data_IF_034678253440
#
_entry.id   IF_034678253440
#
_cell.length_a   1.000
_cell.length_b   1.000
_cell.length_c   1.000
_cell.angle_alpha   90.00
_cell.angle_beta   90.00
_cell.angle_gamma   90.00
#
_symmetry.space_group_name_H-M   'P 1'
#
loop_
_entity.id
_entity.type
_entity.pdbx_description
1 polymer ?
#
# COMPACT_ATOMS: atom_id res chain seq x y z
N UNK A 1 -19.31 27.14 -63.22
CA UNK A 1 -19.31 27.38 -62.25
C UNK A 1 -18.79 26.11 -60.80
N UNK A 2 -17.95 26.65 -60.52
CA UNK A 2 -17.14 25.83 -59.50
C UNK A 2 -17.68 26.12 -58.12
N UNK A 3 -18.68 25.61 -57.70
CA UNK A 3 -18.55 25.01 -56.09
C UNK A 3 -18.54 23.22 -55.57
N UNK A 4 -17.39 22.89 -55.26
CA UNK A 4 -17.31 22.05 -54.18
C UNK A 4 -16.07 22.23 -53.73
N UNK A 5 -15.87 22.60 -52.45
CA UNK A 5 -15.06 22.13 -51.64
C UNK A 5 -15.75 23.71 -50.48
N UNK A 6 -15.80 22.85 -48.89
CA UNK A 6 -15.92 23.89 -47.82
C UNK A 6 -16.80 23.15 -46.97
N UNK A 7 -16.85 21.84 -47.28
CA UNK A 7 -17.94 21.07 -45.91
C UNK A 7 -17.09 19.93 -45.26
N UNK A 8 -16.08 20.40 -45.46
CA UNK A 8 -14.62 19.54 -45.03
C UNK A 8 -13.88 20.16 -44.10
N UNK A 9 -13.58 21.10 -43.63
CA UNK A 9 -12.95 21.99 -43.05
C UNK A 9 -13.50 21.93 -41.07
N UNK A 10 -14.79 21.64 -40.92
CA UNK A 10 -14.96 21.74 -39.45
C UNK A 10 -15.08 20.74 -39.14
N UNK A 11 -14.36 19.51 -39.16
CA UNK A 11 -14.29 18.21 -38.41
C UNK A 11 -12.81 17.97 -38.17
N UNK A 12 -11.88 18.49 -38.78
CA UNK A 12 -11.01 18.92 -38.67
C UNK A 12 -10.09 19.21 -37.07
N UNK A 13 -10.63 20.06 -36.60
CA UNK A 13 -10.49 20.22 -35.00
C UNK A 13 -11.37 19.88 -33.60
N UNK A 14 -11.78 18.93 -34.27
CA UNK A 14 -12.48 18.25 -32.65
C UNK A 14 -11.82 16.80 -32.01
N UNK A 15 -10.44 16.76 -32.79
CA UNK A 15 -9.49 15.48 -32.11
C UNK A 15 -8.61 15.82 -31.68
N UNK A 16 -8.10 16.74 -31.24
CA UNK A 16 -6.68 17.37 -30.28
C UNK A 16 -6.51 17.09 -28.97
N UNK A 17 -7.75 16.67 -28.58
CA UNK A 17 -7.65 17.33 -26.67
C UNK A 17 -7.95 15.68 -26.16
N UNK A 18 -7.42 14.69 -26.09
CA UNK A 18 -7.37 13.77 -25.73
C UNK A 18 -6.02 12.74 -25.44
N UNK A 19 -5.10 13.80 -25.28
CA UNK A 19 -4.08 13.23 -24.58
C UNK A 19 -3.99 13.31 -22.87
N UNK A 20 -4.82 12.05 -22.18
CA UNK A 20 -4.73 11.84 -21.21
C UNK A 20 -3.36 11.97 -20.79
N UNK A 21 -3.07 12.62 -19.52
CA UNK A 21 -1.76 12.78 -19.16
C UNK A 21 -1.66 11.63 -18.32
N UNK A 22 -0.66 10.50 -18.80
CA UNK A 22 -0.64 9.15 -18.02
C UNK A 22 0.80 9.54 -17.29
N UNK A 23 0.15 10.14 -16.36
CA UNK A 23 1.54 10.00 -14.90
C UNK A 23 2.37 9.21 -14.73
N UNK A 24 3.50 9.09 -15.37
CA UNK A 24 4.79 8.03 -15.69
C UNK A 24 5.15 7.99 -14.13
N UNK A 25 5.23 6.64 -13.46
CA UNK A 25 5.42 6.24 -12.11
C UNK A 25 6.99 6.36 -12.34
N UNK A 26 7.85 6.95 -11.41
CA UNK A 26 9.61 7.14 -10.97
C UNK A 26 9.97 6.53 -9.63
N UNK A 27 10.88 6.35 -9.37
CA UNK A 27 11.91 5.81 -8.12
C UNK A 27 10.87 4.75 -7.47
N UNK A 28 11.04 5.55 -6.42
CA UNK A 28 10.30 3.96 -4.92
C UNK A 28 8.85 3.86 -5.42
N UNK A 29 8.21 4.89 -6.31
CA UNK A 29 6.63 4.40 -6.73
C UNK A 29 6.71 3.20 -7.73
N UNK A 30 7.54 3.18 -8.62
CA UNK A 30 7.55 2.36 -9.55
C UNK A 30 8.11 0.92 -9.44
N UNK A 31 9.13 0.98 -8.07
CA UNK A 31 9.48 0.20 -7.55
C UNK A 31 8.69 -0.76 -6.52
N UNK A 32 8.03 -0.09 -5.77
CA UNK A 32 6.50 -0.38 -5.17
C UNK A 32 5.66 -1.34 -6.45
N UNK A 33 4.94 -0.16 -7.06
CA UNK A 33 4.45 -0.91 -7.92
C UNK A 33 4.79 -2.15 -8.52
N UNK A 34 6.26 -2.29 -9.40
CA UNK A 34 6.57 -3.38 -10.03
C UNK A 34 6.53 -4.72 -8.63
N UNK A 35 7.01 -4.53 -7.80
CA UNK A 35 6.63 -5.27 -6.73
C UNK A 35 5.75 -6.10 -6.39
N UNK A 36 4.26 -5.56 -6.12
CA UNK A 36 2.97 -5.78 -6.09
C UNK A 36 2.76 -6.79 -7.28
N UNK A 37 2.78 -6.19 -8.40
CA UNK A 37 2.85 -6.89 -9.84
C UNK A 37 3.52 -8.69 -9.41
N UNK A 38 4.75 -8.67 -8.89
CA UNK A 38 5.68 -9.51 -8.89
C UNK A 38 5.03 -10.38 -7.78
N UNK A 39 4.09 -10.20 -6.79
CA UNK A 39 3.57 -10.54 -6.01
C UNK A 39 2.29 -11.68 -6.97
N UNK A 40 1.85 -11.13 -8.35
CA UNK A 40 1.10 -11.96 -8.39
C UNK A 40 -0.20 -11.22 -8.25
N UNK A 41 -0.37 -9.78 -7.59
CA UNK A 41 -1.56 -9.23 -7.52
C UNK A 41 -1.87 -8.38 -9.02
N UNK A 42 -3.04 -8.38 -9.11
CA UNK A 42 -3.57 -7.11 -9.82
C UNK A 42 -4.15 -5.96 -9.58
N UNK A 43 -3.28 -4.94 -9.61
CA UNK A 43 -3.23 -3.38 -9.60
C UNK A 43 -4.35 -3.13 -10.45
N UNK A 44 -5.56 -2.43 -9.63
CA UNK A 44 -7.47 -2.02 -9.92
C UNK A 44 -6.74 -0.18 -9.91
N UNK A 45 -6.37 0.40 -8.65
CA UNK A 45 -5.72 1.61 -8.73
C UNK A 45 -4.63 1.72 -8.00
N UNK A 46 -3.75 3.00 -8.17
CA UNK A 46 -2.91 3.48 -7.21
C UNK A 46 -3.52 4.77 -6.42
N UNK A 47 -2.61 4.86 -5.42
CA UNK A 47 -2.88 5.98 -4.75
C UNK A 47 -2.19 7.19 -5.37
N UNK A 48 -2.80 8.10 -5.62
CA UNK A 48 -1.73 8.99 -6.00
C UNK A 48 -0.40 9.95 -4.87
N UNK A 49 -0.46 9.73 -3.69
CA UNK A 49 0.40 10.12 -2.37
C UNK A 49 0.28 9.34 -1.95
N UNK A 50 1.97 9.47 -1.70
CA UNK A 50 2.61 8.60 -0.53
C UNK A 50 2.64 8.96 0.55
N UNK A 51 2.36 7.92 1.92
CA UNK A 51 2.39 8.65 3.15
C UNK A 51 3.51 8.49 3.57
N UNK A 52 4.46 9.56 4.04
CA UNK A 52 5.71 9.13 4.81
C UNK A 52 5.91 9.85 6.51
N UNK A 53 6.72 8.92 7.09
CA UNK A 53 7.22 9.63 8.23
C UNK A 53 8.64 8.96 8.41
N UNK A 54 9.07 9.49 9.52
CA UNK A 54 10.17 8.83 10.34
C UNK A 54 10.34 7.77 11.40
N UNK A 55 10.49 6.79 11.04
CA UNK A 55 10.55 5.64 12.44
C UNK A 55 11.26 6.17 13.44
N UNK A 56 10.22 6.28 14.58
CA UNK A 56 11.31 6.63 16.03
C UNK A 56 10.37 5.48 17.07
N UNK A 57 10.91 5.04 18.17
CA UNK A 57 10.61 4.62 18.94
C UNK A 57 9.46 4.42 19.93
N UNK A 58 8.86 5.88 19.87
CA UNK A 58 8.14 6.34 20.62
C UNK A 58 6.59 5.99 19.65
N UNK A 59 7.07 5.40 17.83
CA UNK A 59 5.57 4.94 17.06
C UNK A 59 5.62 3.42 17.38
N UNK A 60 6.31 3.01 17.79
CA UNK A 60 6.41 1.48 17.95
C UNK A 60 5.36 1.19 19.37
N UNK A 61 5.47 2.31 20.74
CA UNK A 61 4.24 2.05 21.86
C UNK A 61 4.70 3.08 22.45
N UNK A 62 3.56 2.99 23.78
CA UNK A 62 3.21 4.01 24.59
C UNK A 62 2.23 4.98 24.20
N UNK A 63 1.14 5.42 23.23
CA UNK A 63 0.64 6.55 23.16
C UNK A 63 -0.67 5.67 21.96
N UNK A 64 -1.81 6.07 22.01
CA UNK A 64 -3.01 5.58 21.44
C UNK A 64 -2.02 6.00 19.62
N UNK A 65 -1.40 7.22 19.52
CA UNK A 65 -1.37 7.33 18.00
C UNK A 65 -0.07 6.26 17.82
N UNK A 66 0.64 5.56 18.48
CA UNK A 66 1.69 4.36 18.34
C UNK A 66 0.70 3.28 17.85
N UNK A 67 -0.44 2.88 18.06
CA UNK A 67 -1.31 1.58 17.75
C UNK A 67 -1.20 1.32 16.50
N UNK A 68 -1.49 2.47 15.21
CA UNK A 68 -1.27 1.87 13.82
C UNK A 68 0.04 1.74 13.52
N UNK A 69 1.23 1.79 13.70
CA UNK A 69 2.49 1.46 13.52
C UNK A 69 3.21 0.17 14.42
N UNK A 70 2.25 0.11 15.85
CA UNK A 70 2.52 -1.35 16.28
C UNK A 70 1.92 -2.34 15.82
N UNK A 71 0.64 -2.24 14.83
CA UNK A 71 0.22 -3.24 14.22
C UNK A 71 0.76 -3.38 12.55
N UNK A 72 1.38 -1.98 12.26
CA UNK A 72 2.14 -2.26 10.76
C UNK A 72 2.63 -3.09 10.92
N UNK A 73 3.78 -2.44 11.80
CA UNK A 73 5.23 -3.62 12.31
C UNK A 73 5.13 -4.49 12.72
N UNK A 74 3.93 -4.95 13.71
CA UNK A 74 3.63 -6.22 14.02
C UNK A 74 3.75 -7.28 12.69
N UNK A 75 3.56 -7.38 11.67
CA UNK A 75 3.42 -7.90 10.98
C UNK A 75 4.38 -8.27 9.80
N UNK A 76 5.46 -7.56 9.86
CA UNK A 76 6.60 -7.83 8.77
C UNK A 76 7.47 -8.70 9.27
N UNK A 77 8.31 -9.16 8.67
CA UNK A 77 9.56 -10.11 8.60
C UNK A 77 10.88 -10.07 9.22
N UNK A 78 10.62 -7.72 8.83
CA UNK A 78 12.08 -7.47 9.11
C UNK A 78 11.53 -6.55 10.58
N UNK A 79 12.92 -6.89 11.33
CA UNK A 79 12.80 -6.02 12.95
C UNK A 79 12.88 -4.44 12.03
N UNK A 80 11.55 -3.75 12.84
CA UNK A 80 11.66 -2.30 13.05
C UNK A 80 13.37 -1.43 13.84
N UNK A 81 13.49 -2.17 14.56
CA UNK A 81 14.87 -1.63 15.25
C UNK A 81 16.06 -1.43 13.97
N UNK A 82 15.98 -1.77 12.78
CA UNK A 82 16.75 -1.87 11.87
C UNK A 82 16.56 -0.55 11.04
N UNK A 83 15.33 -0.02 11.16
CA UNK A 83 14.81 1.14 10.20
C UNK A 83 14.54 2.39 11.25
N UNK A 84 14.87 2.12 12.78
CA UNK A 84 14.88 3.31 13.70
C UNK A 84 15.48 4.58 13.35
N UNK A 85 15.05 5.71 12.79
CA UNK A 85 15.36 7.13 12.09
C UNK A 85 15.88 7.23 10.54
N UNK A 86 15.48 5.99 10.43
CA UNK A 86 15.27 5.98 8.78
C UNK A 86 13.72 6.88 8.48
N UNK A 87 13.66 7.61 7.03
CA UNK A 87 12.39 7.74 6.28
C UNK A 87 11.57 6.55 5.75
N UNK A 88 10.28 6.10 6.07
CA UNK A 88 9.16 5.55 5.72
C UNK A 88 8.62 5.76 5.11
N UNK A 89 8.68 5.40 3.15
CA UNK A 89 7.55 5.69 2.35
C UNK A 89 6.37 4.84 2.44
N UNK A 90 5.19 5.11 2.88
CA UNK A 90 4.07 3.81 1.76
C UNK A 90 3.05 4.46 0.68
N UNK A 91 3.10 3.62 0.07
CA UNK A 91 2.25 3.31 -1.20
C UNK A 91 1.61 2.70 -1.21
N UNK A 92 0.31 3.28 -1.61
CA UNK A 92 -1.02 2.06 -1.37
C UNK A 92 -1.43 2.01 -2.96
N UNK A 93 -1.83 0.29 -2.81
CA UNK A 93 -2.69 0.06 -4.26
C UNK A 93 -3.71 -0.86 -3.95
N UNK A 94 -5.01 -0.61 -4.45
CA UNK A 94 -6.25 -1.33 -4.46
C UNK A 94 -5.79 -2.65 -5.49
N UNK A 95 -5.93 -3.83 -4.87
CA UNK A 95 -5.47 -5.03 -5.73
C UNK A 95 -6.55 -5.74 -5.91
N UNK A 96 -6.67 -6.69 -6.87
CA UNK A 96 -6.86 -7.60 -6.85
C UNK A 96 -6.09 -9.51 -7.10
N UNK A 97 -6.91 -10.75 -6.71
CA UNK A 97 -6.17 -11.80 -6.71
C UNK A 97 -5.18 -11.99 -5.55
N UNK A 98 -5.75 -11.44 -4.06
CA UNK A 98 -5.22 -11.52 -2.71
C UNK A 98 -6.22 -12.35 -1.79
N UNK A 99 -5.04 -13.00 -1.43
CA UNK A 99 -5.64 -13.88 0.21
C UNK A 99 -6.69 -13.84 0.50
N UNK A 100 -6.99 -12.32 0.87
CA UNK A 100 -8.29 -11.76 2.17
C UNK A 100 -9.47 -12.14 1.47
N UNK A 101 -9.57 -12.18 0.02
CA UNK A 101 -10.65 -11.52 -0.74
C UNK A 101 -11.09 -12.75 -0.54
N UNK A 102 -10.93 -14.24 -0.46
CA UNK A 102 -11.36 -15.42 0.00
C UNK A 102 -12.07 -15.88 1.55
N UNK A 103 -11.30 -14.84 2.45
CA UNK A 103 -11.33 -15.31 3.66
C UNK A 103 -12.26 -14.27 3.89
N UNK A 104 -12.63 -13.10 3.39
CA UNK A 104 -13.37 -12.30 3.72
C UNK A 104 -14.43 -11.72 2.83
N UNK A 105 -15.22 -12.89 1.58
CA UNK A 105 -15.95 -12.73 0.54
C UNK A 105 -15.94 -11.35 -0.36
N UNK A 106 -14.71 -10.90 -0.28
CA UNK A 106 -15.06 -9.56 -0.89
C UNK A 106 -13.94 -9.95 -2.19
N UNK A 107 -13.98 -8.88 -3.46
CA UNK A 107 -13.03 -8.98 -4.91
C UNK A 107 -11.95 -7.95 -4.99
N UNK A 108 -11.45 -7.41 -3.82
CA UNK A 108 -10.81 -6.57 -3.88
C UNK A 108 -9.84 -5.90 -2.63
N UNK A 109 -8.36 -5.72 -2.42
CA UNK A 109 -7.88 -5.95 -1.25
C UNK A 109 -6.82 -4.20 -0.98
N UNK A 110 -7.04 -3.71 -0.50
CA UNK A 110 -5.71 -2.57 -0.18
C UNK A 110 -4.53 -2.97 0.24
N UNK A 111 -3.55 -3.23 -0.28
CA UNK A 111 -2.08 -3.31 -0.31
C UNK A 111 -1.77 -1.89 -0.06
N UNK A 112 -0.75 -1.65 1.35
CA UNK A 112 0.60 -0.43 1.89
C UNK A 112 1.83 -1.56 1.15
N UNK A 113 2.54 -0.32 0.43
CA UNK A 113 4.44 -1.17 0.68
C UNK A 113 4.70 -0.45 1.18
N UNK A 114 5.72 -1.07 2.43
CA UNK A 114 6.76 0.10 2.94
C UNK A 114 7.99 0.03 2.18
N UNK A 115 8.64 1.22 2.19
CA UNK A 115 9.76 1.37 1.44
C UNK A 115 10.82 2.62 2.15
N UNK A 116 11.77 1.96 2.38
CA UNK A 116 12.73 2.61 2.88
C UNK A 116 14.30 2.28 1.95
N UNK A 117 15.17 3.54 1.84
CA UNK A 117 16.14 3.57 0.92
C UNK A 117 16.15 3.14 -0.03
N UNK A 118 15.08 3.22 -0.74
CA UNK A 118 14.81 3.03 -1.92
C UNK A 118 14.26 1.22 -2.08
N UNK A 119 14.33 0.28 -1.15
CA UNK A 119 13.93 -0.81 -1.57
C UNK A 119 12.36 -1.35 -0.27
N UNK A 120 12.14 -1.96 -0.69
CA UNK A 120 10.88 -2.79 -0.31
C UNK A 120 11.01 -3.39 0.54
N UNK A 121 10.37 -2.67 2.12
CA UNK A 121 10.79 -3.66 3.26
C UNK A 121 9.91 -4.62 3.97
N UNK A 122 8.35 -4.18 2.96
CA UNK A 122 7.33 -4.92 3.73
C UNK A 122 6.00 -4.52 3.38
N UNK A 123 5.30 -4.96 3.65
CA UNK A 123 3.69 -4.03 3.59
C UNK A 123 2.72 -4.86 4.85
N UNK A 124 1.81 -4.08 4.33
CA UNK A 124 0.15 -4.63 5.31
C UNK A 124 -0.95 -4.49 3.40
N UNK A 125 -1.76 -5.40 4.07
CA UNK A 125 -2.80 -5.55 3.73
C UNK A 125 -4.21 -5.86 4.48
N UNK A 126 -5.38 -4.98 3.84
CA UNK A 126 -6.94 -4.75 4.71
C UNK A 126 -8.26 -5.44 3.14
N UNK A 127 -8.66 -5.80 3.90
CA UNK A 127 -9.80 -5.81 3.10
C UNK A 127 -11.00 -4.51 2.56
N UNK A 128 -11.58 -4.99 1.29
CA UNK A 128 -11.96 -3.63 0.77
C UNK A 128 -13.62 -4.61 0.85
N UNK A 129 -14.71 -4.21 1.67
CA UNK A 129 -16.13 -4.33 1.49
C UNK A 129 -16.88 -3.32 0.78
N UNK A 130 -17.57 -3.36 -0.56
CA UNK A 130 -18.23 -2.98 -1.35
C UNK A 130 -17.00 -1.07 -1.28
N UNK A 131 -15.67 -1.37 -1.43
CA UNK A 131 -15.07 -0.16 -1.84
C UNK A 131 -14.40 0.28 -0.30
N UNK A 132 -14.84 -0.10 0.95
CA UNK A 132 -14.81 0.47 2.31
C UNK A 132 -13.76 -0.73 2.36
N UNK A 133 -12.93 0.05 3.64
CA UNK A 133 -12.26 -0.67 4.24
C UNK A 133 -12.34 -1.45 5.44
N UNK A 134 -12.58 -2.69 5.95
CA UNK A 134 -12.70 -3.50 6.97
C UNK A 134 -12.12 -3.08 8.05
N UNK A 135 -12.81 -2.54 9.22
CA UNK A 135 -12.21 -2.26 10.20
C UNK A 135 -11.19 -3.78 11.38
N UNK A 136 -9.67 -3.48 11.31
CA UNK A 136 -9.21 -4.28 11.72
C UNK A 136 -7.88 -4.18 12.11
N UNK A 137 -6.90 -5.10 12.71
CA UNK A 137 -5.35 -5.00 12.63
C UNK A 137 -5.25 -5.02 11.11
N UNK A 138 -3.97 -4.69 10.92
CA UNK A 138 -3.08 -5.15 10.02
C UNK A 138 -2.88 -6.59 9.75
N UNK A 139 -3.13 -6.37 8.61
CA UNK A 139 -2.57 -7.91 7.81
C UNK A 139 -1.23 -7.94 7.44
N UNK A 140 -0.04 -8.87 7.44
CA UNK A 140 0.64 -8.62 6.44
C UNK A 140 0.82 -8.84 5.44
N UNK A 141 1.43 -8.15 4.36
CA UNK A 141 1.38 -8.42 2.16
C UNK A 141 0.38 -9.47 1.94
N UNK A 142 1.09 -10.67 3.06
CA UNK A 142 0.17 -11.77 1.48
C UNK A 142 -0.62 -12.32 2.77
N UNK A 143 -1.36 -11.05 3.56
CA UNK A 143 -3.03 -11.93 3.93
C UNK A 143 -2.38 -12.35 5.51
N UNK A 144 -1.47 -12.63 5.60
CA UNK A 144 -1.03 -13.13 7.48
C UNK A 144 -1.24 -12.20 8.39
N UNK A 145 -2.03 -13.40 9.76
CA UNK A 145 -1.92 -12.36 10.88
C UNK A 145 -0.72 -12.36 11.41
N UNK A 146 -0.46 -11.91 12.43
CA UNK A 146 0.37 -11.64 13.91
C UNK A 146 0.98 -12.66 14.14
N UNK A 147 0.07 -13.85 14.77
CA UNK A 147 0.54 -14.84 15.15
C UNK A 147 1.40 -16.01 13.55
N UNK A 148 0.19 -15.85 12.18
CA UNK A 148 0.86 -16.62 11.33
C UNK A 148 2.48 -16.42 10.88
N UNK A 149 2.39 -14.95 11.09
CA UNK A 149 3.88 -14.25 10.72
C UNK A 149 5.29 -14.57 11.88
N UNK A 150 4.76 -14.32 13.02
CA UNK A 150 6.13 -14.54 14.14
C UNK A 150 5.68 -15.61 15.15
N UNK A 151 4.83 -16.79 14.62
CA UNK A 151 4.68 -17.33 15.90
C UNK A 151 4.12 -17.92 16.75
N UNK A 152 3.80 -16.37 17.31
CA UNK A 152 3.28 -16.26 19.04
C UNK A 152 2.03 -16.44 19.21
N UNK A 153 1.37 -16.08 20.27
CA UNK A 153 -0.26 -15.80 20.66
C UNK A 153 0.23 -13.92 20.76
N UNK A 154 -0.77 -13.23 20.24
CA UNK A 154 -1.28 -12.15 20.63
C UNK A 154 -0.49 -11.51 21.51
N UNK A 155 -0.79 -12.06 22.82
CA UNK A 155 -0.29 -11.67 24.00
C UNK A 155 1.13 -11.79 24.65
N UNK A 156 1.94 -12.85 24.02
CA UNK A 156 3.19 -13.15 24.39
C UNK A 156 4.05 -11.94 23.41
N UNK A 157 3.44 -11.94 21.94
CA UNK A 157 4.08 -11.04 21.01
C UNK A 157 3.77 -9.57 21.64
N UNK A 158 2.77 -9.52 22.48
CA UNK A 158 2.61 -8.01 23.24
C UNK A 158 3.62 -7.35 24.30
N UNK A 159 3.27 -8.72 24.96
CA UNK A 159 4.16 -8.85 26.16
C UNK A 159 6.09 -8.57 25.51
N UNK A 160 6.41 -9.28 25.10
CA UNK A 160 7.67 -9.02 24.43
C UNK A 160 7.85 -7.67 23.58
N UNK A 161 6.85 -7.28 22.83
CA UNK A 161 7.03 -5.76 22.16
C UNK A 161 7.12 -4.61 22.88
N UNK A 162 6.26 -4.75 24.40
CA UNK A 162 5.98 -3.66 25.49
C UNK A 162 7.61 -3.76 26.17
N UNK A 163 8.26 -5.04 26.47
CA UNK A 163 9.54 -4.94 27.28
C UNK A 163 10.39 -4.55 26.02
N UNK A 164 10.22 -4.05 24.56
CA UNK A 164 11.30 -3.57 23.84
C UNK A 164 11.20 -2.34 23.45
N UNK A 165 10.02 -1.75 23.51
CA UNK A 165 9.75 -0.50 23.12
C UNK A 165 9.53 0.41 23.74
N UNK A 166 8.52 0.17 25.70
CA UNK A 166 8.00 0.59 26.87
C UNK A 166 9.39 1.26 27.45
N UNK A 167 9.54 2.91 26.88
CA UNK A 167 10.67 3.23 27.76
C UNK A 167 10.23 3.84 28.73
#
# INVERSE_FOLDING_TARGET
MRTRRYFGIWIGFMLLILMGCSKELAGDEQTAHDYVKAQGYKIISTEDEAFEYTLTKKLLYGSPESTPYQQMWGVQAVSPDDYVGKKITIYKFTVSNHPLEKIYLTHTTNVNILMADGEVIGGTSFPLKEGELLMGSAYSLDGMTLEEVTGLTFKEWSDDWKKRYDN
#
